data_IF_912571909158
#
_entry.id   IF_912571909158
#
_cell.length_a   1.000
_cell.length_b   1.000
_cell.length_c   1.000
_cell.angle_alpha   90.00
_cell.angle_beta   90.00
_cell.angle_gamma   90.00
#
_symmetry.space_group_name_H-M   'P 1'
#
loop_
_entity.id
_entity.type
_entity.pdbx_description
1 polymer ?
#
# COMPACT_ATOMS: atom_id res chain seq x y z
N UNK A 1 -5.34 -4.93 39.12
CA UNK A 1 -4.49 -6.12 38.47
C UNK A 1 -5.17 -6.54 37.29
N UNK A 2 -4.69 -5.61 36.49
CA UNK A 2 -5.12 -6.03 34.63
C UNK A 2 -4.10 -6.67 34.00
N UNK A 3 -3.58 -7.79 34.07
CA UNK A 3 -2.24 -8.26 33.29
C UNK A 3 -2.96 -9.16 32.46
N UNK A 4 -4.34 -9.43 32.77
CA UNK A 4 -4.78 -10.83 31.87
C UNK A 4 -5.51 -10.77 30.39
N UNK A 5 -5.51 -9.92 29.68
CA UNK A 5 -6.29 -9.21 28.88
C UNK A 5 -5.28 -9.32 27.26
N UNK A 6 -4.19 -8.60 27.33
CA UNK A 6 -3.13 -8.86 26.82
C UNK A 6 -2.48 -10.19 25.80
N UNK A 7 -2.50 -10.95 26.47
CA UNK A 7 -1.88 -12.29 26.20
C UNK A 7 -2.75 -12.98 25.63
N UNK A 8 -3.89 -12.77 25.56
CA UNK A 8 -5.04 -13.30 24.88
C UNK A 8 -5.38 -12.58 23.46
N UNK A 9 -5.27 -11.21 23.92
CA UNK A 9 -4.92 -10.91 22.28
C UNK A 9 -4.05 -10.88 20.74
N UNK A 10 -3.01 -10.90 21.71
CA UNK A 10 -1.99 -11.39 21.25
C UNK A 10 -1.90 -12.57 20.57
N UNK A 11 -2.14 -13.71 21.73
CA UNK A 11 -2.52 -15.14 20.95
C UNK A 11 -3.41 -15.08 20.10
N UNK A 12 -4.75 -14.12 19.64
CA UNK A 12 -5.34 -14.37 18.94
C UNK A 12 -4.78 -13.62 17.27
N UNK A 13 -3.93 -12.89 17.54
CA UNK A 13 -3.28 -12.31 16.55
C UNK A 13 -2.43 -13.44 16.19
N UNK A 14 -1.56 -14.18 16.59
CA UNK A 14 -1.01 -14.72 15.94
C UNK A 14 -1.41 -15.97 15.76
N UNK A 15 -2.75 -16.63 16.13
CA UNK A 15 -3.56 -17.53 15.66
C UNK A 15 -4.08 -17.22 14.04
N UNK A 16 -4.80 -15.80 14.10
CA UNK A 16 -4.75 -15.19 13.02
C UNK A 16 -3.78 -15.04 11.74
N UNK A 17 -2.62 -14.61 11.92
CA UNK A 17 -1.10 -14.91 11.28
C UNK A 17 -1.32 -16.09 10.60
N UNK A 18 -1.04 -17.39 11.50
CA UNK A 18 -0.72 -18.38 11.03
C UNK A 18 -1.92 -19.23 10.16
N UNK A 19 -3.15 -18.39 10.54
CA UNK A 19 -4.18 -18.56 9.38
C UNK A 19 -3.98 -18.06 7.59
N UNK A 20 -3.24 -16.85 7.60
CA UNK A 20 -2.87 -16.42 6.53
C UNK A 20 -1.70 -17.52 6.14
N UNK A 21 -0.57 -18.09 6.38
CA UNK A 21 0.72 -18.85 6.21
C UNK A 21 0.18 -19.17 4.89
N UNK A 22 -0.36 -19.52 4.15
CA UNK A 22 -0.68 -20.17 2.69
C UNK A 22 -0.61 -18.95 1.75
N UNK A 23 -1.22 -17.53 2.51
CA UNK A 23 -1.06 -16.36 1.12
C UNK A 23 -0.27 -15.91 1.54
N UNK A 24 0.36 -16.40 2.66
CA UNK A 24 2.14 -15.75 2.71
C UNK A 24 2.70 -16.42 1.75
N UNK A 25 2.75 -17.44 1.12
CA UNK A 25 3.18 -18.22 -0.10
C UNK A 25 2.46 -18.21 -1.86
N UNK A 26 1.40 -17.14 -1.58
CA UNK A 26 0.90 -16.90 -2.77
C UNK A 26 1.39 -15.58 -3.52
N UNK A 27 2.82 -15.66 -4.30
CA UNK A 27 3.41 -15.01 -4.66
C UNK A 27 2.41 -13.27 -5.59
N UNK A 28 1.06 -13.93 -6.24
CA UNK A 28 0.24 -13.07 -6.59
C UNK A 28 -0.37 -11.96 -5.43
N UNK A 29 -0.83 -12.58 -4.32
CA UNK A 29 -1.04 -12.14 -3.23
C UNK A 29 -0.34 -11.03 -2.59
N UNK A 30 0.97 -11.48 -2.38
CA UNK A 30 2.31 -10.69 -2.07
C UNK A 30 2.23 -9.43 -2.99
N UNK A 31 2.26 -9.66 -4.16
CA UNK A 31 2.03 -8.72 -4.49
C UNK A 31 1.08 -7.48 -4.82
N UNK A 32 0.12 -7.76 -4.54
CA UNK A 32 -1.50 -7.11 -3.96
C UNK A 32 -1.33 -6.25 -2.87
N UNK A 33 -0.45 -6.84 -1.80
CA UNK A 33 0.03 -6.20 -1.17
C UNK A 33 0.59 -5.43 -0.68
N UNK A 34 1.98 -5.48 -1.82
CA UNK A 34 3.43 -4.77 -2.31
C UNK A 34 2.24 -3.71 -2.65
N UNK A 35 1.37 -3.49 -4.17
CA UNK A 35 0.93 -2.36 -4.63
C UNK A 35 -0.44 -1.66 -3.67
N UNK A 36 -0.54 -2.01 -2.40
CA UNK A 36 -1.35 -1.45 -1.89
C UNK A 36 -0.29 -1.08 -0.66
N UNK A 37 0.43 -1.47 -0.06
CA UNK A 37 1.34 -1.09 0.98
C UNK A 37 1.49 0.31 0.39
N UNK A 38 2.28 0.83 -0.97
CA UNK A 38 2.93 1.74 -1.90
C UNK A 38 2.02 2.58 -1.98
N UNK A 39 0.29 2.08 -1.98
CA UNK A 39 -0.77 3.17 -1.96
C UNK A 39 -1.12 3.90 -1.00
N UNK A 40 -0.85 3.29 0.36
CA UNK A 40 -1.05 3.72 1.41
C UNK A 40 -0.03 4.62 2.02
N UNK A 41 1.23 4.58 1.69
CA UNK A 41 2.62 5.47 2.12
C UNK A 41 2.21 6.93 0.79
N UNK A 42 2.00 6.29 -0.13
CA UNK A 42 1.23 7.74 -0.90
C UNK A 42 0.24 8.47 -0.25
N UNK A 43 -0.53 7.89 0.41
CA UNK A 43 -2.18 8.66 0.69
C UNK A 43 -1.59 8.85 2.12
N UNK A 44 -0.75 8.54 2.95
CA UNK A 44 -0.13 8.69 4.14
C UNK A 44 0.48 9.94 3.89
N UNK A 45 1.24 10.27 3.02
CA UNK A 45 2.03 11.20 2.63
C UNK A 45 0.97 12.57 2.08
N UNK A 46 0.24 12.25 1.50
CA UNK A 46 -0.70 13.61 1.09
C UNK A 46 -1.45 13.47 2.13
N UNK A 47 -1.87 12.94 3.40
CA UNK A 47 -2.43 13.09 4.49
C UNK A 47 -1.62 14.20 5.60
N UNK A 48 -0.22 13.95 5.62
CA UNK A 48 0.40 14.46 6.41
C UNK A 48 0.88 16.10 6.08
N UNK A 49 0.54 16.17 3.86
CA UNK A 49 0.81 17.47 3.87
C UNK A 49 -0.57 18.25 3.99
N UNK A 50 -1.89 17.69 4.46
CA UNK A 50 -2.75 18.34 4.42
C UNK A 50 -3.49 18.50 5.71
N UNK A 51 -2.51 17.63 6.79
CA UNK A 51 -2.85 18.30 8.60
C UNK A 51 -1.51 19.60 8.88
N UNK A 52 -1.02 19.85 7.92
CA UNK A 52 0.10 21.54 8.29
C UNK A 52 -0.55 21.86 8.95
N UNK A 53 0.03 22.68 9.71
CA UNK A 53 -0.88 24.08 10.40
C UNK A 53 -0.95 25.34 9.42
N UNK A 54 -0.73 25.46 8.23
CA UNK A 54 -0.81 26.72 7.20
C UNK A 54 -1.74 26.23 5.73
N UNK A 55 -2.30 24.90 5.81
CA UNK A 55 -2.91 24.66 4.60
C UNK A 55 -4.50 24.96 5.39
N UNK A 56 -4.74 25.91 4.27
CA UNK A 56 -6.51 26.52 3.89
C UNK A 56 -7.15 25.58 2.88
N UNK A 57 -8.48 25.94 2.75
CA UNK A 57 -9.09 25.15 1.80
C UNK A 57 -8.83 24.88 0.46
N UNK A 58 -8.33 26.42 -0.19
CA UNK A 58 -7.58 26.53 -1.33
C UNK A 58 -6.51 25.23 -1.64
N UNK A 59 -5.86 25.53 -0.82
CA UNK A 59 -4.08 24.81 -1.06
C UNK A 59 -4.90 22.74 -0.73
N UNK A 60 -5.41 22.67 0.17
CA UNK A 60 -6.20 21.38 0.24
C UNK A 60 -6.35 21.10 -1.07
N UNK A 61 -7.50 21.93 -1.69
CA UNK A 61 -8.37 21.30 -2.87
C UNK A 61 -7.18 21.38 -3.64
N UNK A 62 -6.34 22.38 -4.32
CA UNK A 62 -5.15 21.64 -4.96
C UNK A 62 -4.26 20.65 -4.94
N UNK A 63 -4.04 20.15 -3.19
CA UNK A 63 -3.02 18.78 -3.18
C UNK A 63 -4.12 17.39 -3.78
N UNK A 64 -4.94 17.45 -3.28
CA UNK A 64 -6.22 16.89 -3.37
C UNK A 64 -6.28 16.55 -4.82
N UNK A 65 -6.35 17.52 -5.55
CA UNK A 65 -6.95 17.28 -7.22
C UNK A 65 -5.26 16.83 -7.87
N UNK A 66 -4.19 17.32 -7.52
CA UNK A 66 -3.09 17.02 -7.74
C UNK A 66 -2.56 15.52 -7.64
N UNK A 67 -3.19 15.24 -6.58
CA UNK A 67 -3.48 13.99 -6.41
C UNK A 67 -4.08 13.22 -6.93
N UNK A 68 -5.30 13.72 -7.07
CA UNK A 68 -6.11 12.36 -8.17
C UNK A 68 -5.51 12.08 -9.40
N UNK A 69 -5.28 13.50 -10.34
CA UNK A 69 -4.08 13.15 -11.59
C UNK A 69 -2.70 12.61 -11.18
N UNK A 70 -2.33 12.38 -10.35
CA UNK A 70 -0.87 11.51 -9.97
C UNK A 70 -1.79 9.76 -10.13
N UNK A 71 -2.95 9.43 -9.01
CA UNK A 71 -3.22 8.12 -9.66
C UNK A 71 -3.85 7.73 -11.17
N UNK A 72 -4.15 8.97 -11.81
CA UNK A 72 -4.76 8.25 -12.89
C UNK A 72 -3.78 8.27 -14.00
N UNK A 73 -2.59 8.86 -13.77
CA UNK A 73 -1.00 8.82 -14.26
C UNK A 73 -0.93 7.31 -13.74
N UNK A 74 -0.55 7.20 -12.49
CA UNK A 74 -0.03 5.96 -11.96
C UNK A 74 -1.13 4.56 -12.72
N UNK A 75 -1.79 4.84 -12.66
CA UNK A 75 -2.93 3.61 -13.55
C UNK A 75 -2.61 3.76 -14.94
N UNK A 76 -1.77 4.31 -15.90
CA UNK A 76 -1.36 4.78 -16.63
C UNK A 76 -0.05 3.60 -16.69
N UNK A 77 1.31 4.06 -16.11
CA UNK A 77 2.45 3.70 -16.25
C UNK A 77 1.73 2.17 -15.97
N UNK A 78 1.01 1.72 -14.75
CA UNK A 78 0.64 -0.26 -14.31
C UNK A 78 0.09 -0.54 -15.42
N UNK A 79 -0.41 -0.01 -16.63
CA UNK A 79 -1.08 -0.43 -17.62
C UNK A 79 0.35 -1.08 -18.53
N UNK A 80 1.56 -0.10 -18.61
CA UNK A 80 2.87 0.11 -19.25
C UNK A 80 3.72 -0.66 -18.76
N UNK A 81 3.26 -1.26 -17.83
CA UNK A 81 4.16 -1.87 -16.94
C UNK A 81 5.58 -1.51 -16.25
N UNK A 82 5.12 0.09 -15.83
CA UNK A 82 6.01 1.08 -15.87
C UNK A 82 6.48 0.99 -13.93
N UNK A 83 7.03 0.44 -13.21
CA UNK A 83 6.85 0.43 -11.76
C UNK A 83 7.56 1.71 -10.86
N UNK A 84 8.66 1.90 -11.59
CA UNK A 84 9.47 2.91 -10.96
C UNK A 84 9.14 4.15 -9.76
N UNK A 85 7.69 4.29 -9.50
CA UNK A 85 6.83 4.98 -8.48
C UNK A 85 6.74 4.10 -7.33
N UNK A 86 6.61 2.38 -7.49
CA UNK A 86 6.68 1.75 -6.41
C UNK A 86 7.04 0.56 -6.27
N UNK A 87 8.37 1.35 -5.36
CA UNK A 87 9.76 0.85 -5.10
C UNK A 87 9.54 -0.76 -3.99
N UNK A 88 8.13 -0.96 -3.34
CA UNK A 88 7.83 -1.99 -2.62
C UNK A 88 7.61 -3.20 -4.12
N UNK A 89 6.64 -2.61 -4.82
CA UNK A 89 6.21 -3.59 -6.11
C UNK A 89 7.74 -4.19 -6.78
N UNK A 90 8.54 -2.83 -7.38
CA UNK A 90 9.51 -3.08 -8.01
C UNK A 90 10.97 -3.85 -7.25
N UNK A 91 10.95 -4.20 -6.04
CA UNK A 91 11.89 -4.71 -5.54
C UNK A 91 11.45 -6.09 -5.19
N UNK A 92 10.15 -6.15 -5.24
CA UNK A 92 9.41 -7.70 -5.40
C UNK A 92 9.65 -8.51 -6.51
N UNK A 93 9.66 -7.81 -7.86
CA UNK A 93 9.37 -8.06 -8.75
C UNK A 93 11.24 -8.19 -9.67
N UNK A 94 12.07 -8.11 -9.05
CA UNK A 94 13.47 -8.60 -9.16
C UNK A 94 13.61 -9.21 -8.16
N UNK A 95 13.48 -9.31 -6.87
CA UNK A 95 13.33 -10.72 -6.11
C UNK A 95 12.87 -12.32 -6.78
N UNK A 96 11.42 -12.07 -7.30
CA UNK A 96 10.62 -12.99 -7.45
C UNK A 96 11.13 -13.49 -9.36
N UNK A 97 11.27 -12.31 -9.59
CA UNK A 97 11.23 -12.87 -11.21
C UNK A 97 9.69 -12.89 -12.00
N UNK A 98 8.82 -12.70 -11.32
CA UNK A 98 7.59 -12.81 -11.73
C UNK A 98 6.89 -11.56 -13.11
N UNK A 99 6.44 -11.91 -13.89
CA UNK A 99 6.22 -11.01 -14.69
C UNK A 99 4.49 -10.92 -14.37
N UNK A 100 4.39 -9.78 -14.60
CA UNK A 100 2.78 -9.47 -14.39
C UNK A 100 1.90 -9.20 -15.55
N UNK A 101 1.26 -10.28 -16.14
CA UNK A 101 0.60 -10.66 -16.91
C UNK A 101 -0.79 -10.68 -16.78
N UNK A 102 -1.35 -9.76 -15.42
CA UNK A 102 -2.33 -9.19 -15.30
C UNK A 102 -2.08 -8.08 -14.92
N UNK A 103 -2.81 -7.12 -15.39
CA UNK A 103 -2.88 -5.78 -15.40
C UNK A 103 -3.79 -5.51 -13.89
N UNK A 104 -3.16 -4.72 -12.93
CA UNK A 104 -3.87 -4.62 -11.32
C UNK A 104 -5.08 -3.32 -11.71
N UNK A 105 -6.25 -3.94 -12.21
CA UNK A 105 -7.55 -3.34 -12.45
C UNK A 105 -8.42 -3.92 -12.03
#
# INVERSE_FOLDING_TARGET
>A
MEYSISWLSQGKILTRIFELKDRFLDQMWLLKVAHLSDIFIKINKLNFTLQGRQVNIFTAHEKIHAFKKKLDFWKICMSSNEFDSFLTIERFLEEEGVEINEVFI
#
